data_IF_293189763149
#
_entry.id   IF_293189763149
#
_cell.length_a   1.000
_cell.length_b   1.000
_cell.length_c   1.000
_cell.angle_alpha   90.00
_cell.angle_beta   90.00
_cell.angle_gamma   90.00
#
_symmetry.space_group_name_H-M   'P 1'
#
loop_
_entity.id
_entity.type
_entity.pdbx_description
1 polymer ?
#
# COMPACT_ATOMS: atom_id res chain seq x y z
N UNK A 1 28.99 11.44 4.74
CA UNK A 1 28.12 13.17 4.48
C UNK A 1 28.87 13.97 5.17
N UNK A 2 29.35 13.67 6.41
CA UNK A 2 29.56 14.71 7.28
C UNK A 2 30.61 15.09 6.81
N UNK A 3 31.49 14.96 5.91
CA UNK A 3 32.98 16.02 5.15
C UNK A 3 32.07 16.80 4.56
N UNK A 4 31.32 17.31 3.75
CA UNK A 4 30.53 17.85 2.66
C UNK A 4 30.38 19.45 3.19
N UNK A 5 30.03 19.88 4.63
CA UNK A 5 30.10 20.70 5.90
C UNK A 5 31.30 21.69 5.55
N UNK A 6 32.10 20.53 5.87
CA UNK A 6 33.76 20.96 6.66
C UNK A 6 34.31 21.73 5.19
N UNK A 7 34.07 20.77 4.21
CA UNK A 7 34.50 21.07 2.98
C UNK A 7 34.25 22.41 2.41
N UNK A 8 32.75 22.62 2.50
CA UNK A 8 32.34 23.76 1.93
C UNK A 8 32.15 25.46 2.94
N UNK A 9 33.08 25.15 4.34
CA UNK A 9 33.35 26.31 5.28
C UNK A 9 34.56 27.08 4.51
N UNK A 10 35.19 26.95 3.07
CA UNK A 10 36.05 27.65 2.85
C UNK A 10 35.51 28.37 1.15
N UNK A 11 34.18 27.86 0.81
CA UNK A 11 33.68 28.24 -0.23
C UNK A 11 32.58 29.85 -0.35
N UNK A 12 32.76 30.41 -0.99
CA UNK A 12 32.86 32.18 -0.88
C UNK A 12 31.13 32.25 -0.43
N UNK A 13 30.25 31.32 -1.18
CA UNK A 13 29.08 31.11 -1.23
C UNK A 13 27.81 30.19 0.15
N UNK A 14 29.25 29.36 0.07
CA UNK A 14 28.27 28.11 1.06
C UNK A 14 29.09 28.26 2.92
N UNK A 15 29.84 29.77 2.94
CA UNK A 15 30.28 29.10 4.26
C UNK A 15 29.47 29.37 5.65
N UNK A 16 28.40 30.33 5.54
CA UNK A 16 27.29 30.89 6.21
C UNK A 16 26.66 29.54 6.28
N UNK A 17 26.07 28.78 5.44
CA UNK A 17 25.81 27.62 5.54
C UNK A 17 26.22 26.05 5.70
N UNK A 18 27.51 26.12 5.62
CA UNK A 18 28.26 25.01 5.84
C UNK A 18 28.56 25.34 7.61
N UNK A 19 28.54 26.54 8.37
CA UNK A 19 28.76 26.88 9.30
C UNK A 19 27.70 26.19 10.26
N UNK A 20 26.84 26.57 9.87
CA UNK A 20 25.35 26.07 10.67
C UNK A 20 25.15 24.26 10.29
N UNK A 21 25.38 23.73 9.34
CA UNK A 21 25.21 22.47 9.64
C UNK A 21 26.32 22.23 9.88
N UNK A 22 27.31 22.45 10.17
CA UNK A 22 28.11 22.04 11.38
C UNK A 22 28.04 21.81 12.75
N UNK A 23 27.03 22.51 13.34
CA UNK A 23 26.15 22.41 14.37
C UNK A 23 25.62 20.97 14.91
N UNK A 24 24.70 20.45 13.67
CA UNK A 24 24.00 19.39 13.58
C UNK A 24 25.62 17.92 13.57
N UNK A 25 26.69 18.32 13.35
CA UNK A 25 27.63 17.03 13.87
C UNK A 25 27.86 16.48 14.57
N UNK A 26 27.92 15.30 14.53
CA UNK A 26 27.71 14.35 16.27
C UNK A 26 27.12 14.79 17.23
N UNK A 27 26.35 15.76 17.13
CA UNK A 27 25.15 16.44 17.70
C UNK A 27 23.76 15.90 17.88
N UNK A 28 23.24 14.91 18.48
CA UNK A 28 22.10 14.00 18.40
C UNK A 28 20.80 15.13 18.50
N UNK A 29 21.58 15.50 20.12
CA UNK A 29 20.34 16.05 20.44
C UNK A 29 20.37 17.58 19.50
N UNK A 30 20.46 17.90 18.79
CA UNK A 30 20.59 19.11 17.96
C UNK A 30 20.01 18.48 16.89
N UNK A 31 19.87 17.60 16.17
CA UNK A 31 19.68 17.20 15.17
C UNK A 31 17.93 17.04 15.54
N UNK A 32 17.84 16.30 16.86
CA UNK A 32 16.45 16.17 17.34
C UNK A 32 15.95 17.65 17.47
N UNK A 33 16.17 18.60 17.82
CA UNK A 33 15.33 19.14 18.09
C UNK A 33 14.80 20.27 16.86
N UNK A 34 16.06 20.21 15.99
CA UNK A 34 15.84 20.87 14.26
C UNK A 34 14.20 20.34 14.01
N UNK A 35 13.45 21.23 13.45
CA UNK A 35 12.48 21.02 13.17
C UNK A 35 12.26 20.47 11.32
N UNK A 36 13.46 20.51 10.98
CA UNK A 36 13.97 19.41 9.68
C UNK A 36 13.88 18.19 9.19
N UNK A 37 15.83 18.42 10.29
CA UNK A 37 16.29 16.98 10.71
C UNK A 37 15.54 16.40 11.50
N UNK A 38 14.85 16.49 12.88
CA UNK A 38 14.45 15.95 13.65
C UNK A 38 12.98 15.45 13.06
N UNK A 39 12.04 15.99 12.24
CA UNK A 39 11.17 15.13 11.67
C UNK A 39 11.58 14.34 10.54
N UNK A 40 12.59 14.39 9.74
CA UNK A 40 13.26 13.62 8.91
C UNK A 40 13.78 12.32 9.32
N UNK A 41 14.31 12.24 10.99
CA UNK A 41 15.13 11.59 11.36
C UNK A 41 14.16 10.13 11.69
N UNK A 42 12.76 10.93 12.39
CA UNK A 42 11.15 10.30 13.10
C UNK A 42 10.78 9.44 11.71
N UNK A 43 11.17 9.73 10.56
CA UNK A 43 10.84 9.24 9.00
C UNK A 43 11.49 7.87 8.92
N UNK A 44 12.93 8.29 9.21
CA UNK A 44 14.02 7.09 8.95
C UNK A 44 13.48 5.95 9.63
N UNK A 45 13.45 4.89 9.12
CA UNK A 45 13.33 3.52 10.22
C UNK A 45 14.64 3.45 11.15
N UNK A 46 14.30 2.68 11.88
CA UNK A 46 14.79 2.72 13.39
C UNK A 46 16.05 2.08 13.25
N UNK A 47 16.76 1.53 11.90
CA UNK A 47 18.60 1.10 11.58
C UNK A 47 18.86 2.09 10.22
N UNK A 48 20.13 2.36 10.13
CA UNK A 48 20.97 2.97 9.57
C UNK A 48 21.32 2.98 8.50
N UNK A 49 20.44 2.02 7.40
CA UNK A 49 20.63 1.58 6.17
C UNK A 49 18.92 2.30 5.69
N UNK A 50 19.48 2.56 4.76
CA UNK A 50 18.22 2.85 3.25
C UNK A 50 17.25 2.27 3.01
N UNK A 51 18.20 1.28 2.56
CA UNK A 51 17.56 -0.03 1.93
C UNK A 51 18.35 -1.30 2.10
N UNK A 52 17.78 -2.39 2.99
CA UNK A 52 17.86 -3.42 3.64
C UNK A 52 17.87 -4.33 2.47
N UNK A 53 16.64 -4.56 1.54
CA UNK A 53 16.16 -5.38 1.44
C UNK A 53 16.57 -5.70 -0.51
N UNK A 54 16.27 -6.34 -1.05
CA UNK A 54 16.20 -6.22 -2.88
C UNK A 54 15.15 -6.43 -3.10
N UNK A 55 13.72 -6.47 -1.84
CA UNK A 55 12.34 -6.27 -2.44
C UNK A 55 12.14 -4.60 -1.96
N UNK A 56 11.56 -3.91 -2.63
CA UNK A 56 11.24 -2.31 -2.16
C UNK A 56 10.29 -2.74 -0.98
N UNK A 57 8.60 -3.74 -1.28
CA UNK A 57 8.00 -3.82 -0.16
C UNK A 57 8.51 -4.27 1.22
N UNK A 58 9.59 -4.88 1.04
CA UNK A 58 10.10 -5.21 2.32
C UNK A 58 10.44 -3.66 3.13
N UNK A 59 11.64 -3.34 2.78
CA UNK A 59 11.82 -1.16 3.01
C UNK A 59 10.74 -0.86 3.43
N UNK A 60 9.55 -0.67 2.31
CA UNK A 60 8.16 0.03 2.55
C UNK A 60 7.53 -0.30 3.82
N UNK A 61 7.69 -1.90 4.10
CA UNK A 61 6.75 -2.09 5.17
C UNK A 61 7.48 -1.92 6.46
N UNK A 62 8.87 -2.04 6.45
CA UNK A 62 9.74 -1.40 7.83
C UNK A 62 9.61 0.25 8.20
N UNK A 63 9.55 1.07 6.81
CA UNK A 63 9.21 2.39 7.14
C UNK A 63 7.72 2.54 7.96
N UNK A 64 6.92 1.75 6.98
CA UNK A 64 5.28 2.08 8.22
C UNK A 64 5.34 1.38 9.13
N UNK A 65 6.18 0.26 9.63
CA UNK A 65 6.28 -0.34 11.60
C UNK A 65 6.75 0.33 12.16
N UNK A 66 7.76 1.59 11.39
CA UNK A 66 8.39 1.91 12.28
C UNK A 66 7.87 3.93 12.58
N UNK A 67 6.83 3.75 11.77
CA UNK A 67 6.07 5.08 11.90
C UNK A 67 4.84 4.60 11.28
N UNK A 68 3.80 4.16 12.03
CA UNK A 68 2.21 4.15 11.51
C UNK A 68 1.26 5.47 11.05
N UNK A 69 1.89 6.79 11.54
CA UNK A 69 2.02 8.28 11.01
C UNK A 69 1.88 8.12 10.15
N UNK A 70 2.87 7.90 9.34
CA UNK A 70 3.54 8.45 7.96
C UNK A 70 2.20 8.00 6.66
N UNK A 71 1.88 8.55 6.37
CA UNK A 71 0.88 8.63 5.52
C UNK A 71 1.34 8.21 3.98
N UNK A 72 2.08 8.89 3.81
CA UNK A 72 2.81 9.15 2.58
C UNK A 72 3.41 7.24 2.34
N UNK A 73 4.34 6.50 3.05
CA UNK A 73 4.76 5.52 3.06
C UNK A 73 3.65 4.57 2.95
N UNK A 74 2.62 4.85 3.67
CA UNK A 74 1.21 3.99 3.72
C UNK A 74 0.79 3.92 2.32
N UNK A 75 0.33 5.10 2.01
CA UNK A 75 0.02 5.19 0.26
C UNK A 75 0.89 4.55 -0.60
N UNK A 76 2.28 4.70 -0.92
CA UNK A 76 3.02 4.01 -1.34
C UNK A 76 3.46 2.46 -1.02
N UNK A 77 3.31 2.06 0.05
CA UNK A 77 2.86 0.14 0.16
C UNK A 77 1.88 -0.02 -0.15
N UNK A 78 0.43 0.32 0.12
CA UNK A 78 -0.82 0.45 -0.68
C UNK A 78 -0.42 0.27 -2.10
N UNK A 79 -0.38 1.67 -2.93
CA UNK A 79 -0.13 1.38 -3.97
C UNK A 79 0.62 0.53 -4.59
N UNK A 80 1.85 0.53 -4.46
CA UNK A 80 2.45 -0.90 -4.73
C UNK A 80 1.58 -2.35 -4.62
N UNK A 81 1.16 -2.60 -3.65
CA UNK A 81 0.43 -3.91 -3.78
C UNK A 81 -0.68 -4.01 -4.73
N UNK A 82 -1.28 -2.85 -4.71
CA UNK A 82 -2.50 -2.70 -5.86
C UNK A 82 -1.70 -3.02 -7.04
N UNK A 83 -0.68 -2.30 -7.41
CA UNK A 83 -0.30 -2.39 -9.09
C UNK A 83 0.70 -3.76 -8.93
N UNK A 84 0.82 -4.58 -7.78
CA UNK A 84 1.28 -6.01 -7.98
C UNK A 84 0.00 -7.20 -8.07
N UNK A 85 -0.82 -6.58 -7.75
CA UNK A 85 -2.53 -7.50 -7.55
C UNK A 85 -2.14 -8.58 -6.39
N UNK A 86 -1.40 -8.00 -5.32
CA UNK A 86 -1.04 -9.07 -4.27
C UNK A 86 -2.00 -8.78 -3.32
N UNK A 87 -3.62 -9.08 -3.63
CA UNK A 87 -4.72 -9.04 -2.98
C UNK A 87 -4.61 -9.44 -1.27
N UNK A 88 -3.84 -10.83 -1.24
CA UNK A 88 -3.91 -10.97 0.04
C UNK A 88 -3.23 -10.00 1.25
N UNK A 89 -2.30 -9.67 0.48
CA UNK A 89 -0.94 -8.54 1.64
C UNK A 89 -2.14 -6.77 1.50
N UNK A 90 -2.31 -6.73 0.29
CA UNK A 90 -4.07 -5.15 0.65
C UNK A 90 -4.47 -5.48 1.79
N UNK A 91 -5.20 -7.29 1.80
CA UNK A 91 -5.99 -7.55 3.04
C UNK A 91 -5.64 -7.23 4.70
N UNK A 92 -4.48 -7.83 4.85
CA UNK A 92 -3.33 -7.87 5.32
C UNK A 92 -2.96 -6.50 5.91
N UNK A 93 -2.75 -5.67 5.39
CA UNK A 93 -2.04 -4.30 5.47
C UNK A 93 -3.59 -3.55 5.81
N UNK A 94 -4.61 -3.59 5.48
CA UNK A 94 -5.53 -3.24 6.09
C UNK A 94 -6.37 -3.66 7.43
N UNK A 95 -6.12 -5.10 7.68
CA UNK A 95 -6.10 -5.53 9.04
C UNK A 95 -5.45 -4.85 10.10
N UNK A 96 -4.14 -4.83 9.70
CA UNK A 96 -2.85 -4.39 10.50
C UNK A 96 -3.26 -2.93 11.13
N UNK A 97 -3.95 -2.20 10.24
CA UNK A 97 -3.33 -0.35 10.02
C UNK A 97 -4.66 0.24 9.78
N UNK A 98 -5.56 -0.22 9.30
CA UNK A 98 -6.71 0.45 9.23
C UNK A 98 -7.25 0.96 10.62
N UNK A 99 -7.64 1.97 10.95
CA UNK A 99 -7.93 3.15 12.49
C UNK A 99 -6.74 3.59 12.36
N UNK A 100 -5.48 3.62 11.91
CA UNK A 100 -4.16 4.66 11.97
C UNK A 100 -4.67 5.69 11.74
N UNK A 101 -3.54 6.50 12.45
CA UNK A 101 -3.69 8.30 12.05
C UNK A 101 -3.68 8.65 10.16
N UNK A 102 -2.85 7.61 9.74
CA UNK A 102 -2.61 7.90 8.59
C UNK A 102 -3.79 6.95 7.56
N UNK A 103 -4.50 6.13 8.53
CA UNK A 103 -5.34 5.21 7.33
C UNK A 103 -6.56 5.19 8.13
N UNK A 104 -7.20 6.50 8.40
CA UNK A 104 -8.69 6.27 8.60
C UNK A 104 -9.42 6.18 8.02
N UNK A 105 -9.30 6.53 7.11
CA UNK A 105 -10.18 6.49 5.56
C UNK A 105 -9.60 4.85 4.60
N UNK A 106 -10.47 4.32 3.62
CA UNK A 106 -9.71 3.75 2.32
C UNK A 106 -9.51 4.55 1.11
N UNK A 107 -8.67 4.82 0.72
CA UNK A 107 -8.76 5.34 -0.72
C UNK A 107 -9.87 4.07 -1.54
N UNK A 108 -10.61 4.42 -2.47
CA UNK A 108 -11.04 3.92 -3.32
C UNK A 108 -10.59 2.65 -3.88
N UNK A 109 -9.89 2.38 -5.02
CA UNK A 109 -8.65 1.50 -5.09
C UNK A 109 -8.57 0.42 -4.12
N UNK A 110 -8.27 0.65 -2.91
CA UNK A 110 -8.35 -0.60 -1.82
C UNK A 110 -9.80 -1.03 -1.71
N UNK A 111 -10.34 0.08 -1.46
CA UNK A 111 -12.58 -0.50 -1.35
C UNK A 111 -12.85 -1.42 -2.51
N UNK A 112 -11.87 -0.97 -3.76
CA UNK A 112 -12.37 -2.02 -4.87
C UNK A 112 -11.57 -3.35 -4.49
N UNK A 113 -10.33 -3.18 -3.64
CA UNK A 113 -9.28 -4.24 -3.90
C UNK A 113 -10.08 -5.51 -2.69
N UNK A 114 -10.69 -5.01 -1.42
CA UNK A 114 -11.22 -6.11 -0.34
C UNK A 114 -12.77 -6.47 -1.32
N UNK A 115 -13.54 -5.44 -1.77
CA UNK A 115 -15.22 -5.99 -2.16
C UNK A 115 -14.67 -7.24 -3.65
N UNK A 116 -13.63 -6.91 -4.32
CA UNK A 116 -13.60 -8.35 -4.77
C UNK A 116 -12.74 -9.30 -4.13
N UNK A 117 -12.25 -9.36 -3.68
CA UNK A 117 -11.45 -10.55 -2.40
C UNK A 117 -12.41 -10.61 -1.75
N UNK A 118 -13.49 -10.44 -0.80
CA UNK A 118 -14.55 -10.90 -0.13
C UNK A 118 -15.43 -11.72 -0.74
N UNK A 119 -15.37 -11.26 -2.52
CA UNK A 119 -16.56 -11.60 -3.01
C UNK A 119 -16.19 -13.23 -3.95
N UNK A 120 -14.75 -12.95 -4.44
CA UNK A 120 -13.91 -14.05 -4.54
C UNK A 120 -13.84 -15.17 -3.81
N UNK A 121 -13.50 -14.91 -2.71
CA UNK A 121 -13.53 -16.40 -1.29
C UNK A 121 -14.76 -16.44 -1.15
N UNK A 122 -15.90 -15.79 -1.12
CA UNK A 122 -16.80 -15.86 -0.32
C UNK A 122 -17.86 -17.28 -1.29
N UNK A 123 -17.22 -16.97 -2.91
CA UNK A 123 -17.81 -17.88 -3.52
C UNK A 123 -17.15 -18.95 -3.66
N UNK A 124 -16.00 -19.20 -3.15
CA UNK A 124 -14.97 -20.31 -3.80
C UNK A 124 -15.30 -22.13 -2.52
N UNK A 125 -15.70 -22.83 -3.29
CA UNK A 125 -15.92 -24.08 -3.02
C UNK A 125 -14.57 -24.53 -2.25
N UNK A 126 -14.84 -24.96 -0.45
CA UNK A 126 -13.61 -25.06 0.12
C UNK A 126 -13.14 -26.52 -0.25
N UNK A 127 -13.97 -27.63 -0.72
CA UNK A 127 -13.72 -28.71 -1.00
C UNK A 127 -12.75 -29.03 -2.51
N UNK A 128 -13.30 -28.22 -3.27
CA UNK A 128 -12.63 -27.69 -4.39
C UNK A 128 -10.91 -27.17 -4.48
N UNK A 129 -11.49 -25.98 -3.59
CA UNK A 129 -9.94 -25.10 -3.46
C UNK A 129 -8.80 -26.64 -2.60
N UNK A 130 -9.23 -27.35 -1.49
CA UNK A 130 -8.38 -27.78 -1.36
C UNK A 130 -7.74 -28.72 -1.81
N UNK A 131 -8.89 -29.57 -2.83
CA UNK A 131 -8.25 -30.56 -3.88
C UNK A 131 -6.93 -30.32 -4.81
N UNK A 132 -7.05 -28.86 -5.27
CA UNK A 132 -6.25 -28.03 -5.88
C UNK A 132 -4.84 -27.53 -5.07
N UNK A 133 -4.83 -27.97 -3.87
CA UNK A 133 -3.57 -28.09 -2.56
C UNK A 133 -3.55 -26.65 -1.84
N UNK A 134 -4.50 -25.78 -1.52
CA UNK A 134 -4.76 -24.90 -0.75
C UNK A 134 -5.25 -25.47 0.46
N UNK A 135 -4.06 -25.16 1.80
CA UNK A 135 -4.55 -25.74 2.68
C UNK A 135 -5.93 -24.88 3.16
N UNK A 136 -6.77 -26.41 3.88
CA UNK A 136 -8.23 -25.46 4.32
C UNK A 136 -8.54 -24.11 5.66
N UNK A 137 -7.75 -24.05 6.24
CA UNK A 137 -7.21 -23.13 7.12
C UNK A 137 -7.28 -21.93 6.27
N UNK A 138 -6.20 -21.84 5.39
CA UNK A 138 -6.06 -20.84 4.14
C UNK A 138 -6.79 -20.22 3.77
N UNK A 139 -8.34 -21.28 3.13
CA UNK A 139 -9.32 -21.07 2.70
C UNK A 139 -10.49 -20.13 3.54
N UNK A 140 -9.79 -20.57 5.05
CA UNK A 140 -11.60 -20.62 5.77
C UNK A 140 -10.72 -19.28 6.53
N UNK A 141 -9.70 -18.85 6.56
CA UNK A 141 -9.08 -17.42 6.96
C UNK A 141 -9.32 -16.34 5.93
N UNK A 142 -9.23 -16.51 4.64
CA UNK A 142 -9.83 -15.75 3.42
C UNK A 142 -11.41 -15.61 3.26
N UNK A 143 -11.84 -16.46 3.99
CA UNK A 143 -13.29 -16.46 3.79
C UNK A 143 -13.94 -15.68 5.20
N UNK A 144 -13.00 -15.47 6.09
CA UNK A 144 -13.43 -14.40 7.47
C UNK A 144 -13.67 -13.39 6.95
N UNK A 145 -12.65 -12.71 5.52
CA UNK A 145 -13.00 -11.18 5.19
C UNK A 145 -14.23 -10.89 4.54
N UNK A 146 -15.61 -11.47 5.45
CA UNK A 146 -16.40 -11.07 4.32
C UNK A 146 -16.86 -9.96 4.56
N UNK A 147 -18.16 -9.62 4.07
CA UNK A 147 -19.00 -8.46 3.42
C UNK A 147 -19.35 -7.73 4.81
N UNK A 148 -19.49 -8.23 6.19
CA UNK A 148 -19.39 -7.54 7.26
C UNK A 148 -17.68 -6.92 7.44
N UNK A 149 -16.97 -7.45 7.91
CA UNK A 149 -15.78 -7.65 7.67
C UNK A 149 -15.54 -6.27 7.12
N UNK A 150 -15.36 -6.57 5.70
CA UNK A 150 -15.03 -5.04 4.58
C UNK A 150 -15.41 -3.80 5.00
N UNK A 151 -16.98 -3.33 5.58
CA UNK A 151 -18.11 -2.57 5.88
C UNK A 151 -17.02 -1.94 7.20
N UNK A 152 -16.93 -2.82 8.04
CA UNK A 152 -16.31 -2.60 9.37
C UNK A 152 -15.22 -1.71 9.20
N UNK A 153 -14.47 -2.12 8.33
CA UNK A 153 -12.82 -1.36 7.80
C UNK A 153 -13.13 -0.44 6.91
N UNK A 154 -14.29 0.20 6.41
CA UNK A 154 -14.71 1.09 5.89
C UNK A 154 -15.05 0.75 4.21
N UNK A 155 -15.22 0.44 3.76
CA UNK A 155 -16.11 0.14 2.57
C UNK A 155 -17.44 0.89 2.67
N UNK A 156 -17.24 1.67 1.68
CA UNK A 156 -18.48 2.62 1.54
C UNK A 156 -19.97 2.00 0.68
N UNK A 157 -21.09 2.55 1.25
CA UNK A 157 -22.01 1.91 0.22
C UNK A 157 -22.01 2.07 -0.76
N UNK A 158 -21.40 3.41 -1.04
CA UNK A 158 -21.80 3.73 -2.97
C UNK A 158 -20.02 2.94 -3.76
N UNK A 159 -19.27 2.49 -3.03
CA UNK A 159 -18.49 1.46 -3.54
C UNK A 159 -19.44 -0.08 -3.50
N UNK A 160 -19.97 -0.28 -3.09
CA UNK A 160 -20.69 -1.35 -2.83
C UNK A 160 -21.20 -1.87 -3.78
N UNK A 161 -22.02 -0.43 -4.02
CA UNK A 161 -23.21 -0.30 -4.75
C UNK A 161 -22.84 -0.54 -7.00
N UNK A 162 -21.66 0.40 -6.66
CA UNK A 162 -20.88 0.53 -7.91
C UNK A 162 -20.43 -0.78 -8.33
N UNK A 163 -19.98 -1.66 -7.66
CA UNK A 163 -19.52 -3.24 -7.36
C UNK A 163 -20.44 -4.02 -8.01
N UNK A 164 -21.63 -4.29 -7.50
CA UNK A 164 -22.93 -4.75 -7.67
C UNK A 164 -23.18 -4.50 -9.41
N UNK A 165 -23.34 -3.66 -9.59
CA UNK A 165 -23.36 -2.64 -10.87
C UNK A 165 -21.99 -3.46 -12.11
N UNK A 166 -20.76 -3.44 -11.31
CA UNK A 166 -19.90 -3.93 -12.01
C UNK A 166 -19.79 -5.74 -12.10
N UNK A 167 -20.50 -6.41 -11.13
CA UNK A 167 -20.30 -7.87 -11.61
C UNK A 167 -21.76 -7.96 -12.85
N UNK A 168 -22.85 -7.28 -12.27
CA UNK A 168 -23.84 -7.39 -13.45
C UNK A 168 -23.46 -7.15 -14.41
N UNK A 169 -22.57 -6.75 -15.19
CA UNK A 169 -22.55 -5.81 -16.25
C UNK A 169 -20.80 -7.08 -16.73
N UNK A 170 -19.90 -7.22 -16.06
CA UNK A 170 -19.40 -8.07 -16.44
C UNK A 170 -19.87 -9.73 -16.63
N UNK A 171 -20.55 -10.18 -15.76
CA UNK A 171 -21.39 -11.46 -16.21
C UNK A 171 -22.03 -11.03 -17.72
N UNK A 172 -22.72 -10.05 -18.16
CA UNK A 172 -22.77 -9.73 -19.94
C UNK A 172 -21.86 -9.98 -20.83
N UNK A 173 -20.88 -9.23 -19.92
CA UNK A 173 -19.64 -8.58 -20.76
C UNK A 173 -19.07 -9.91 -21.23
N UNK A 174 -18.43 -10.93 -19.96
CA UNK A 174 -17.82 -12.23 -20.19
C UNK A 174 -18.24 -13.05 -21.02
N UNK A 175 -19.45 -13.13 -21.59
CA UNK A 175 -19.76 -13.69 -23.00
C UNK A 175 -19.89 -13.25 -24.31
N UNK A 176 -19.51 -11.83 -24.37
CA UNK A 176 -18.93 -11.23 -25.48
C UNK A 176 -17.89 -11.55 -26.22
N UNK A 177 -17.35 -11.05 -27.76
CA UNK A 177 -16.40 -11.43 -28.30
C UNK A 177 -15.16 -10.53 -27.97
N UNK A 178 -15.76 -9.32 -27.08
CA UNK A 178 -14.48 -8.47 -26.42
C UNK A 178 -14.88 -7.93 -25.07
N UNK A 179 -14.90 -8.68 -23.54
CA UNK A 179 -15.64 -8.12 -22.89
C UNK A 179 -14.08 -6.92 -22.24
N UNK A 180 -13.45 -6.45 -22.74
CA UNK A 180 -12.76 -5.49 -22.63
C UNK A 180 -12.96 -3.93 -22.92
N UNK A 181 -13.72 -4.20 -24.02
CA UNK A 181 -14.18 -2.70 -24.35
C UNK A 181 -15.80 -3.02 -23.82
N UNK A 182 -16.59 -4.06 -23.58
CA UNK A 182 -17.75 -4.20 -23.15
C UNK A 182 -17.87 -3.34 -21.87
N UNK A 183 -16.11 -3.52 -20.76
CA UNK A 183 -16.33 -3.16 -19.56
C UNK A 183 -15.32 -1.89 -19.28
N UNK A 184 -15.60 -0.98 -20.55
CA UNK A 184 -14.73 0.45 -20.64
C UNK A 184 -15.02 1.24 -19.56
N UNK A 185 -16.42 1.48 -19.34
CA UNK A 185 -17.00 2.89 -18.37
C UNK A 185 -16.61 2.21 -16.71
N UNK A 186 -15.92 0.68 -16.47
CA UNK A 186 -15.23 1.05 -14.97
C UNK A 186 -13.69 0.87 -15.63
N UNK A 187 -12.97 1.12 -16.87
CA UNK A 187 -12.02 1.30 -16.87
C UNK A 187 -10.41 1.93 -15.98
N UNK A 188 -11.18 2.98 -15.13
CA UNK A 188 -10.93 3.67 -14.02
C UNK A 188 -10.72 3.19 -12.71
N UNK A 189 -11.24 1.61 -12.74
CA UNK A 189 -11.77 0.99 -11.21
C UNK A 189 -10.25 -0.06 -11.11
N UNK A 190 -10.15 -0.56 -9.90
CA UNK A 190 -8.89 -1.30 -9.68
C UNK A 190 -9.51 -2.76 -10.32
N UNK A 191 -10.73 -3.12 -10.47
CA UNK A 191 -11.56 -4.55 -10.95
C UNK A 191 -11.20 -4.50 -12.68
N UNK A 192 -11.52 -3.22 -13.00
CA UNK A 192 -10.76 -3.36 -14.84
C UNK A 192 -9.10 -3.44 -14.53
N UNK A 193 -8.50 -2.67 -13.99
CA UNK A 193 -7.04 -3.32 -14.00
C UNK A 193 -6.81 -4.88 -13.68
N UNK A 194 -7.56 -5.84 -12.69
CA UNK A 194 -7.05 -6.50 -12.25
C UNK A 194 -7.35 -7.47 -12.86
N UNK A 195 -8.45 -7.16 -13.97
CA UNK A 195 -8.64 -8.09 -14.66
C UNK A 195 -8.40 -8.34 -16.08
N UNK A 196 -7.92 -6.95 -17.20
CA UNK A 196 -7.85 -6.56 -18.19
C UNK A 196 -6.64 -6.43 -18.21
N UNK A 197 -5.55 -6.17 -17.13
CA UNK A 197 -4.01 -5.47 -17.38
C UNK A 197 -3.42 -6.50 -17.45
N UNK A 198 -2.30 -6.46 -18.35
CA UNK A 198 -1.20 -7.77 -17.72
C UNK A 198 0.00 -6.93 -16.80
N UNK A 199 0.47 -7.82 -16.09
CA UNK A 199 1.64 -7.45 -15.42
C UNK A 199 2.86 -7.80 -16.19
N UNK A 200 3.82 -7.54 -16.97
CA UNK A 200 4.62 -7.52 -17.65
C UNK A 200 5.85 -8.13 -16.99
N UNK A 201 5.95 -9.14 -16.84
CA UNK A 201 7.59 -9.47 -15.87
C UNK A 201 8.58 -9.14 -16.68
N UNK A 202 9.19 -7.90 -16.71
CA UNK A 202 10.46 -7.12 -17.08
C UNK A 202 11.76 -7.97 -16.23
#
# INVERSE_FOLDING_TARGET
>A
TCALPICMEKSPLLSKWASSQRAFLWNDKAVESDSLLGNGRKDLGCEDAFVLYTNPMDDLFRIVEANPSDGKAMEYALSYLLLAKDMDNVVGFVEKYFGAPALKTLPTPVQECLLFYSDYYATMDVKFAVSHGMPQEDVERRQAYDLDWIIAHGVTEENLARFKSFKEKYGKAAQSRNPKSAMASFRETFWYYLLFTQISDN
#
